data_IF_350917940567
#
_entry.id   IF_350917940567
#
_cell.length_a   1.000
_cell.length_b   1.000
_cell.length_c   1.000
_cell.angle_alpha   90.00
_cell.angle_beta   90.00
_cell.angle_gamma   90.00
#
_symmetry.space_group_name_H-M   'P 1'
#
loop_
_entity.id
_entity.type
_entity.pdbx_description
1 polymer ?
#
# COMPACT_ATOMS: atom_id res chain seq x y z
N UNK A 1 0.05 -10.35 25.47
CA UNK A 1 1.06 -10.61 24.62
C UNK A 1 1.22 -9.38 23.93
N UNK A 2 2.49 -9.30 23.91
CA UNK A 2 3.00 -7.20 22.79
C UNK A 2 3.11 -8.02 21.38
N UNK A 3 2.45 -6.93 20.70
CA UNK A 3 2.18 -6.84 19.44
C UNK A 3 2.84 -5.83 18.61
N UNK A 4 3.45 -6.11 17.48
CA UNK A 4 3.81 -4.81 16.34
C UNK A 4 3.08 -5.23 15.75
N UNK A 5 2.59 -4.08 15.04
CA UNK A 5 1.36 -3.85 13.64
C UNK A 5 2.05 -2.73 12.90
N UNK A 6 2.85 -3.60 11.71
CA UNK A 6 3.39 -2.50 10.80
C UNK A 6 2.27 -2.20 9.94
N UNK A 7 2.18 -0.43 9.74
CA UNK A 7 0.85 -0.29 9.39
C UNK A 7 1.09 1.28 8.35
N UNK A 8 0.06 1.53 7.88
CA UNK A 8 -0.18 2.65 6.84
C UNK A 8 -1.14 2.42 5.78
N UNK A 9 -2.01 1.44 5.90
CA UNK A 9 -3.20 1.05 5.39
C UNK A 9 -4.38 0.89 6.00
N UNK A 10 -5.95 0.88 5.11
CA UNK A 10 -6.91 1.10 5.98
C UNK A 10 -7.04 -0.97 6.90
N UNK A 11 -6.68 -1.38 6.00
CA UNK A 11 -6.41 -2.88 7.12
C UNK A 11 -5.28 -2.51 8.37
N UNK A 12 -4.67 -1.97 8.29
CA UNK A 12 -3.93 -1.65 9.32
C UNK A 12 -4.80 -0.83 10.63
N UNK A 13 -5.61 0.75 10.24
CA UNK A 13 -6.52 1.07 10.64
C UNK A 13 -7.59 0.36 11.37
N UNK A 14 -7.96 -0.93 10.80
CA UNK A 14 -9.15 -1.57 11.03
C UNK A 14 -9.04 -2.20 12.16
N UNK A 15 -7.85 -3.01 11.76
CA UNK A 15 -7.06 -3.83 12.85
C UNK A 15 -6.82 -3.35 14.52
N UNK A 16 -6.17 -2.23 13.90
CA UNK A 16 -5.61 -1.17 15.13
C UNK A 16 -6.91 -0.74 16.10
N UNK A 17 -7.94 -0.58 15.64
CA UNK A 17 -9.28 -0.29 16.31
C UNK A 17 -10.24 -1.70 17.02
N UNK A 18 -10.25 -2.25 16.03
CA UNK A 18 -10.70 -3.72 16.88
C UNK A 18 -9.89 -4.11 18.03
N UNK A 19 -8.30 -3.70 17.93
CA UNK A 19 -7.71 -4.35 19.18
C UNK A 19 -7.72 -3.61 20.53
N UNK A 20 -8.36 -1.90 19.69
CA UNK A 20 -8.85 -0.96 21.28
C UNK A 20 -9.28 -1.63 22.25
N UNK A 21 -8.80 -1.44 23.34
CA UNK A 21 -9.85 -2.14 24.66
C UNK A 21 -9.33 -3.29 24.98
N UNK A 22 -8.43 -4.61 24.37
CA UNK A 22 -8.15 -5.34 24.42
C UNK A 22 -7.34 -5.28 25.52
N UNK A 23 -7.04 -5.80 27.14
CA UNK A 23 -6.79 -5.89 28.40
C UNK A 23 -5.45 -7.19 27.96
N UNK A 24 -5.50 -8.11 27.48
CA UNK A 24 -4.96 -9.08 27.35
C UNK A 24 -4.03 -8.69 26.27
N UNK A 25 -3.69 -7.67 25.16
CA UNK A 25 -3.10 -7.35 24.42
C UNK A 25 -2.40 -5.82 24.80
N UNK A 26 -1.36 -5.95 24.29
CA UNK A 26 -0.79 -4.38 24.22
C UNK A 26 0.15 -4.16 22.64
N UNK A 27 -0.86 -3.74 21.87
CA UNK A 27 -0.76 -3.40 20.48
C UNK A 27 0.25 -1.84 20.45
N UNK A 28 1.12 -1.87 19.09
CA UNK A 28 2.05 -0.52 18.98
C UNK A 28 1.59 -0.42 17.29
N UNK A 29 1.02 0.45 17.08
CA UNK A 29 1.48 0.42 15.64
C UNK A 29 2.29 1.58 15.24
N UNK A 30 2.92 0.99 13.91
CA UNK A 30 4.06 1.93 13.64
C UNK A 30 3.73 2.40 12.18
N UNK A 31 4.01 3.57 12.11
CA UNK A 31 3.93 4.47 10.92
C UNK A 31 5.37 4.60 10.38
N UNK A 32 5.40 5.10 9.22
CA UNK A 32 6.50 4.96 8.54
C UNK A 32 7.04 6.73 8.50
N UNK A 33 6.04 7.40 8.74
CA UNK A 33 6.01 8.75 9.12
C UNK A 33 5.92 9.24 7.19
N UNK A 34 5.81 8.55 6.63
CA UNK A 34 5.84 9.28 5.43
C UNK A 34 4.51 10.64 4.89
N UNK A 35 3.76 10.12 5.29
CA UNK A 35 2.35 11.49 5.39
C UNK A 35 3.06 12.90 6.29
N UNK A 36 2.73 13.86 6.33
CA UNK A 36 3.09 14.91 7.13
C UNK A 36 1.99 14.80 8.31
N UNK A 37 0.29 14.32 7.55
CA UNK A 37 -0.56 14.20 8.95
C UNK A 37 -1.07 12.76 8.84
N UNK A 38 -0.76 11.74 9.30
CA UNK A 38 -1.39 10.79 9.55
C UNK A 38 -2.57 10.73 10.59
N UNK A 39 -3.45 10.11 10.14
CA UNK A 39 -4.77 9.78 11.03
C UNK A 39 -4.13 8.88 12.19
N UNK A 40 -4.03 9.47 13.54
CA UNK A 40 -3.81 8.21 14.60
C UNK A 40 -4.80 7.55 15.33
N UNK A 41 -3.63 6.18 15.03
CA UNK A 41 -5.03 5.26 15.55
C UNK A 41 -5.62 5.22 17.23
N UNK A 42 -6.08 4.84 17.56
CA UNK A 42 -6.72 4.31 19.06
C UNK A 42 -5.98 3.48 19.67
N UNK A 43 -5.06 3.58 19.34
CA UNK A 43 -3.90 2.39 20.22
C UNK A 43 -2.46 3.27 20.23
N UNK A 44 -1.40 2.92 21.17
CA UNK A 44 -0.23 3.26 21.47
C UNK A 44 0.71 3.12 19.86
N UNK A 45 1.21 4.05 19.53
CA UNK A 45 1.93 4.77 18.04
C UNK A 45 3.49 4.95 18.15
N UNK A 46 3.97 4.60 17.31
CA UNK A 46 5.28 5.04 16.80
C UNK A 46 5.40 5.89 15.25
N UNK A 47 6.13 6.71 14.91
CA UNK A 47 6.47 7.28 13.75
C UNK A 47 7.63 7.24 13.57
N UNK A 48 8.50 6.36 12.67
CA UNK A 48 10.01 7.04 11.73
C UNK A 48 10.00 5.50 11.07
N UNK A 49 11.24 5.61 10.74
CA UNK A 49 11.75 4.13 10.13
C UNK A 49 12.42 3.51 11.46
N UNK A 50 12.87 2.35 11.17
CA UNK A 50 13.73 0.80 11.99
C UNK A 50 14.99 1.00 12.14
N UNK A 51 15.64 1.40 10.87
CA UNK A 51 17.35 1.53 10.54
C UNK A 51 17.41 0.10 10.05
N UNK A 52 16.84 -0.30 9.14
CA UNK A 52 16.57 -1.31 8.43
C UNK A 52 16.69 -2.54 8.99
N UNK A 53 16.86 -3.73 8.99
CA UNK A 53 17.10 -5.14 9.53
C UNK A 53 17.33 -5.48 10.80
N UNK A 54 18.79 -4.55 11.05
CA UNK A 54 19.20 -4.79 12.37
C UNK A 54 18.18 -3.76 13.34
N UNK A 55 18.45 -2.59 13.29
CA UNK A 55 17.05 -1.79 13.66
C UNK A 55 15.69 -2.27 14.04
N UNK A 56 15.28 -2.99 13.13
CA UNK A 56 13.83 -3.71 13.61
C UNK A 56 14.07 -4.86 14.44
N UNK A 57 15.15 -5.84 14.37
CA UNK A 57 15.54 -6.70 15.12
C UNK A 57 15.66 -6.17 16.53
N UNK A 58 16.65 -5.11 17.11
CA UNK A 58 16.90 -4.46 18.09
C UNK A 58 15.60 -3.78 18.35
N UNK A 59 14.68 -3.26 18.07
CA UNK A 59 13.55 -2.96 18.48
C UNK A 59 12.64 -3.80 19.06
N UNK A 60 12.85 -5.03 18.56
CA UNK A 60 11.62 -6.10 18.32
C UNK A 60 12.24 -6.65 19.84
N UNK A 61 13.32 -7.42 20.43
CA UNK A 61 13.85 -7.68 21.38
C UNK A 61 13.99 -6.44 22.69
N UNK A 62 14.21 -5.22 22.35
CA UNK A 62 14.19 -4.52 23.30
C UNK A 62 12.64 -4.13 24.04
N UNK A 63 11.25 -3.98 22.85
CA UNK A 63 10.23 -4.20 22.89
C UNK A 63 9.58 -5.37 23.53
N UNK A 64 10.17 -6.40 23.46
CA UNK A 64 9.87 -7.80 24.07
C UNK A 64 9.17 -8.23 23.06
N UNK A 65 8.52 -7.65 21.91
CA UNK A 65 7.52 -7.79 21.08
C UNK A 65 7.42 -9.33 20.72
N UNK A 66 6.17 -10.26 20.99
CA UNK A 66 5.94 -11.71 21.07
C UNK A 66 5.54 -11.89 19.49
N UNK A 67 5.04 -10.96 18.96
CA UNK A 67 4.61 -10.74 17.34
C UNK A 67 4.34 -9.91 16.79
N UNK A 68 4.26 -10.12 15.49
CA UNK A 68 4.33 -9.03 14.31
C UNK A 68 3.59 -9.29 13.63
N UNK A 69 2.42 -8.42 13.09
CA UNK A 69 1.77 -8.16 11.89
C UNK A 69 2.01 -7.26 10.53
N UNK A 70 2.47 -7.56 9.62
CA UNK A 70 2.77 -7.20 8.85
C UNK A 70 1.56 -5.72 8.27
N UNK A 71 1.11 -5.00 7.98
CA UNK A 71 -0.25 -4.50 7.77
C UNK A 71 0.13 -3.47 6.65
N UNK A 72 1.22 -3.36 5.94
CA UNK A 72 1.62 -2.54 5.48
C UNK A 72 1.06 -2.44 3.92
N UNK A 73 1.12 -1.41 3.28
CA UNK A 73 0.54 -1.22 1.55
C UNK A 73 1.63 -2.35 0.99
N UNK A 74 0.85 -3.25 0.25
CA UNK A 74 1.49 -4.09 -0.83
C UNK A 74 2.88 -4.17 -1.11
N UNK A 75 3.09 -2.52 -1.56
CA UNK A 75 3.83 -1.82 -2.85
C UNK A 75 5.18 -1.81 -1.32
N UNK A 76 4.97 -2.19 -0.08
CA UNK A 76 5.92 -1.76 1.15
C UNK A 76 7.10 -2.54 1.02
N UNK A 77 7.84 -3.25 -0.25
CA UNK A 77 7.95 -4.66 -0.57
C UNK A 77 9.59 -4.06 0.84
N UNK A 78 10.43 -3.04 0.91
CA UNK A 78 11.05 -2.81 1.32
C UNK A 78 11.11 -3.36 2.72
N UNK A 79 9.99 -2.41 4.06
CA UNK A 79 9.67 -3.24 5.11
C UNK A 79 9.01 -4.22 5.60
N UNK A 80 8.11 -5.07 4.35
CA UNK A 80 8.51 -6.33 4.95
C UNK A 80 9.00 -7.74 4.58
N UNK A 81 9.66 -6.94 4.06
CA UNK A 81 10.99 -7.56 3.40
C UNK A 81 11.78 -7.84 5.12
N UNK A 82 12.01 -6.61 5.95
CA UNK A 82 13.15 -6.46 6.68
C UNK A 82 12.13 -7.21 7.67
N UNK A 83 10.82 -7.07 8.11
CA UNK A 83 10.26 -7.78 8.86
C UNK A 83 10.05 -9.23 9.09
N UNK A 84 9.80 -10.06 7.40
CA UNK A 84 10.52 -11.19 7.52
C UNK A 84 12.00 -11.57 8.09
N UNK A 85 13.11 -11.29 7.77
CA UNK A 85 14.21 -11.44 7.79
C UNK A 85 14.42 -10.96 9.52
N UNK A 86 13.61 -10.09 10.07
CA UNK A 86 14.50 -9.73 11.23
C UNK A 86 13.06 -10.43 12.41
N UNK A 87 12.07 -11.18 11.86
CA UNK A 87 11.19 -12.01 12.56
C UNK A 87 11.94 -13.49 12.47
N UNK A 88 12.03 -14.06 10.96
CA UNK A 88 12.79 -15.04 11.20
C UNK A 88 13.95 -15.36 12.04
N UNK A 89 15.12 -14.28 12.16
CA UNK A 89 15.97 -14.48 13.52
C UNK A 89 16.37 -14.77 14.49
N UNK A 90 14.49 -13.94 14.95
CA UNK A 90 14.58 -13.82 16.12
C UNK A 90 13.31 -14.65 16.73
N UNK A 91 13.45 -15.82 15.80
CA UNK A 91 12.00 -16.92 15.86
C UNK A 91 10.78 -16.57 16.21
N UNK A 92 10.86 -15.16 15.84
CA UNK A 92 9.15 -14.52 15.95
C UNK A 92 7.88 -14.92 15.06
N UNK A 93 6.94 -14.92 15.07
CA UNK A 93 5.66 -15.12 14.80
C UNK A 93 5.26 -14.07 13.79
N UNK A 94 5.32 -13.95 11.97
CA UNK A 94 4.62 -12.91 11.37
C UNK A 94 3.39 -13.44 10.78
N UNK A 95 2.69 -12.66 10.57
CA UNK A 95 1.62 -12.49 9.52
C UNK A 95 1.49 -11.54 8.70
N UNK A 96 1.54 -11.84 7.34
CA UNK A 96 1.09 -10.34 6.45
C UNK A 96 -0.50 -10.26 6.61
N UNK A 97 -1.09 -8.99 6.74
CA UNK A 97 -2.52 -8.85 6.84
C UNK A 97 -2.46 -7.63 5.11
N UNK A 98 -2.71 -9.04 4.31
CA UNK A 98 -2.98 -8.14 2.96
C UNK A 98 -4.20 -8.58 1.93
N UNK A 99 -4.83 -7.51 1.51
CA UNK A 99 -6.01 -8.22 0.73
C UNK A 99 -5.91 -8.52 -0.65
N UNK A 100 -6.85 -9.32 -1.52
CA UNK A 100 -5.99 -10.05 -2.77
C UNK A 100 -5.81 -8.77 -3.54
N UNK A 101 -4.76 -8.64 -4.62
CA UNK A 101 -4.44 -8.03 -5.78
C UNK A 101 -6.63 -8.02 -6.29
N UNK A 102 -6.42 -6.88 -7.50
CA UNK A 102 -7.52 -6.81 -8.10
C UNK A 102 -7.40 -7.09 -9.26
N UNK A 103 -8.45 -8.00 -9.90
CA UNK A 103 -8.76 -8.89 -11.15
C UNK A 103 -9.67 -8.21 -11.94
N UNK A 104 -8.90 -8.16 -13.63
CA UNK A 104 -10.02 -7.79 -14.77
C UNK A 104 -11.21 -8.24 -14.62
N UNK A 105 -12.32 -7.24 -14.90
CA UNK A 105 -13.72 -7.72 -14.84
C UNK A 105 -14.29 -7.86 -16.26
N UNK A 106 -15.25 -7.98 -16.83
CA UNK A 106 -15.85 -7.75 -18.10
C UNK A 106 -15.50 -6.29 -18.30
N UNK A 107 -15.45 -5.71 -19.48
CA UNK A 107 -15.34 -4.38 -19.99
C UNK A 107 -13.71 -3.55 -19.62
N UNK A 108 -12.98 -4.26 -18.84
CA UNK A 108 -11.75 -3.84 -18.22
C UNK A 108 -10.25 -3.96 -19.50
N UNK A 109 -9.80 -3.15 -19.40
CA UNK A 109 -8.68 -3.12 -20.34
C UNK A 109 -7.46 -3.16 -19.80
N UNK A 110 -7.10 -3.76 -19.20
CA UNK A 110 -5.48 -3.88 -18.50
C UNK A 110 -4.19 -4.48 -19.10
N UNK A 111 -3.42 -3.74 -19.22
CA UNK A 111 -2.16 -3.93 -19.37
C UNK A 111 -1.40 -4.21 -17.93
N UNK A 112 -0.99 -5.59 -17.24
CA UNK A 112 -0.15 -5.70 -16.31
C UNK A 112 1.04 -5.39 -16.75
N UNK A 113 1.82 -4.72 -16.07
CA UNK A 113 3.58 -4.34 -16.14
C UNK A 113 3.94 -4.48 -14.36
N UNK A 114 5.31 -5.37 -15.08
CA UNK A 114 6.14 -5.88 -13.37
C UNK A 114 6.18 -4.47 -12.02
N UNK A 115 6.83 -3.25 -12.99
CA UNK A 115 7.55 -2.24 -12.26
C UNK A 115 7.14 -0.74 -12.91
N UNK A 116 7.38 0.00 -11.95
CA UNK A 116 7.25 1.44 -12.93
C UNK A 116 7.33 1.94 -14.29
N UNK A 117 9.04 1.43 -13.94
CA UNK A 117 9.96 1.38 -15.45
C UNK A 117 9.40 0.92 -16.67
N UNK A 118 8.49 -0.14 -16.83
CA UNK A 118 7.91 -1.08 -17.62
C UNK A 118 6.22 -0.02 -17.83
N UNK A 119 5.64 0.16 -17.05
CA UNK A 119 4.57 1.04 -16.94
C UNK A 119 5.23 2.35 -18.20
N UNK A 120 5.81 3.09 -17.83
CA UNK A 120 6.51 4.19 -18.17
C UNK A 120 6.63 3.96 -20.01
N UNK A 121 7.26 2.87 -20.18
CA UNK A 121 7.85 1.93 -21.36
C UNK A 121 6.85 1.70 -22.21
N UNK A 122 5.50 0.96 -21.39
CA UNK A 122 3.96 0.43 -21.99
C UNK A 122 3.10 1.66 -22.33
N UNK A 123 4.03 2.86 -21.76
CA UNK A 123 3.02 4.51 -22.11
C UNK A 123 3.30 4.14 -24.02
N UNK A 124 4.20 4.05 -24.42
CA UNK A 124 4.93 4.17 -25.87
C UNK A 124 3.97 4.72 -26.77
N UNK A 125 4.31 5.64 -27.77
CA UNK A 125 3.97 5.71 -29.10
C UNK A 125 3.21 7.28 -28.95
N UNK A 126 2.58 7.65 -29.43
CA UNK A 126 1.95 9.54 -29.56
C UNK A 126 2.25 9.88 -28.14
N UNK A 127 1.88 11.05 -28.47
CA UNK A 127 1.45 12.28 -27.25
C UNK A 127 -0.29 11.90 -26.36
N UNK A 128 -0.26 11.35 -25.37
CA UNK A 128 -1.46 11.07 -24.21
C UNK A 128 -1.63 11.94 -23.31
N UNK A 129 -2.97 11.71 -22.25
CA UNK A 129 -3.19 12.16 -21.59
C UNK A 129 -2.86 11.23 -20.03
N UNK A 130 -2.21 11.30 -19.60
CA UNK A 130 -2.43 10.39 -18.35
C UNK A 130 -2.27 10.25 -17.06
N UNK A 131 -3.35 9.80 -16.16
CA UNK A 131 -3.70 9.96 -14.75
C UNK A 131 -2.44 8.86 -14.44
N UNK A 132 -2.19 9.61 -13.33
CA UNK A 132 -0.74 8.34 -12.37
C UNK A 132 -1.38 8.87 -10.67
N UNK A 133 -1.19 7.44 -10.33
CA UNK A 133 -2.29 6.82 -9.09
C UNK A 133 -1.37 6.79 -8.17
N UNK A 134 0.02 6.52 -9.01
CA UNK A 134 1.26 5.50 -8.42
C UNK A 134 1.68 5.96 -6.45
N UNK A 135 0.94 7.28 -6.69
CA UNK A 135 1.86 7.80 -5.30
C UNK A 135 2.73 8.56 -5.57
N UNK A 136 3.56 9.65 -4.88
CA UNK A 136 4.79 10.43 -5.08
C UNK A 136 5.97 9.82 -5.36
N UNK A 137 6.30 8.38 -4.89
CA UNK A 137 7.29 7.46 -4.94
C UNK A 137 7.56 7.21 -6.36
N UNK A 138 8.79 7.19 -6.95
CA UNK A 138 8.97 6.19 -8.51
C UNK A 138 8.26 7.39 -9.91
N UNK A 139 7.80 8.71 -9.43
CA UNK A 139 7.29 9.61 -10.66
C UNK A 139 8.60 9.65 -11.49
N UNK A 140 9.87 9.61 -11.07
CA UNK A 140 10.87 9.56 -12.09
C UNK A 140 11.12 8.56 -13.54
N UNK A 141 10.59 7.44 -12.65
CA UNK A 141 10.46 6.70 -14.03
C UNK A 141 9.87 7.30 -15.41
N UNK A 142 8.69 8.03 -15.17
CA UNK A 142 7.98 8.45 -16.43
C UNK A 142 8.42 9.59 -16.94
N UNK A 143 9.59 10.38 -16.25
CA UNK A 143 10.64 11.16 -17.06
C UNK A 143 10.86 10.55 -18.58
N UNK A 144 11.21 9.07 -18.19
CA UNK A 144 11.72 8.69 -19.78
C UNK A 144 10.69 8.35 -20.63
N UNK A 145 9.88 9.16 -20.56
CA UNK A 145 8.49 9.47 -21.72
C UNK A 145 7.82 10.67 -21.30
N UNK A 146 8.30 11.54 -21.66
CA UNK A 146 8.31 13.39 -21.69
C UNK A 146 7.21 13.91 -22.61
N UNK A 147 6.97 12.63 -23.62
CA UNK A 147 6.03 13.43 -24.44
C UNK A 147 4.05 13.07 -24.32
N UNK A 148 4.23 12.98 -22.87
CA UNK A 148 2.61 12.57 -22.13
C UNK A 148 2.40 13.87 -21.30
N UNK A 149 1.32 14.08 -21.38
CA UNK A 149 0.59 15.11 -20.07
C UNK A 149 0.48 14.10 -19.22
N UNK A 150 0.94 14.58 -18.05
CA UNK A 150 1.13 13.59 -16.83
C UNK A 150 -0.16 14.28 -15.79
N UNK A 151 -1.53 13.63 -15.42
CA UNK A 151 -2.00 14.01 -14.37
C UNK A 151 -1.67 13.18 -12.82
N UNK A 152 -0.65 13.92 -12.17
CA UNK A 152 -0.25 13.01 -10.47
C UNK A 152 -1.35 13.26 -9.67
N UNK A 153 -2.01 11.96 -9.56
CA UNK A 153 -2.39 12.47 -7.89
C UNK A 153 -1.68 11.68 -6.59
N UNK A 154 -1.04 12.72 -5.32
CA UNK A 154 -0.66 12.22 -4.51
C UNK A 154 -1.20 13.00 -3.09
N UNK A 155 -0.86 12.20 -1.90
CA UNK A 155 -1.27 13.08 -0.79
C UNK A 155 -0.42 14.33 -0.03
N UNK A 156 0.74 14.09 -0.45
CA UNK A 156 2.11 15.26 -0.24
C UNK A 156 2.31 15.60 -1.67
N UNK A 157 3.00 16.86 -1.37
CA UNK A 157 3.70 17.07 -2.64
C UNK A 157 5.07 15.94 -3.40
N UNK A 158 4.81 15.76 -4.44
CA UNK A 158 6.21 15.02 -5.27
C UNK A 158 7.59 15.71 -5.18
N UNK A 159 8.76 15.11 -4.72
CA UNK A 159 10.22 16.05 -5.07
C UNK A 159 9.77 16.53 -6.48
N UNK A 160 10.57 17.75 -6.77
CA UNK A 160 10.53 18.52 -7.75
C UNK A 160 11.28 17.65 -9.10
N UNK A 161 12.24 17.15 -9.13
CA UNK A 161 13.24 16.36 -9.50
C UNK A 161 12.69 15.38 -10.12
N UNK A 162 11.66 14.46 -9.12
CA UNK A 162 11.02 13.76 -9.98
C UNK A 162 9.47 13.64 -10.91
N UNK A 163 9.45 14.36 -11.07
CA UNK A 163 8.40 15.16 -11.96
C UNK A 163 8.56 15.12 -13.26
N UNK A 164 7.48 14.54 -13.87
CA UNK A 164 7.96 14.74 -15.43
C UNK A 164 7.71 16.01 -15.79
N UNK A 165 8.05 16.42 -17.16
CA UNK A 165 8.07 17.79 -18.04
C UNK A 165 6.77 18.57 -17.95
N UNK A 166 5.66 17.91 -18.76
CA UNK A 166 4.50 18.35 -18.77
C UNK A 166 3.64 17.50 -17.76
N UNK A 167 3.17 18.38 -16.60
CA UNK A 167 2.54 17.61 -15.40
C UNK A 167 1.51 18.88 -14.78
N UNK A 168 0.64 17.82 -14.12
CA UNK A 168 0.05 18.88 -13.11
C UNK A 168 -0.52 17.94 -11.82
N UNK A 169 -0.16 18.73 -10.80
CA UNK A 169 -0.14 17.75 -9.43
C UNK A 169 -1.57 17.70 -8.76
N UNK A 170 -2.53 16.92 -8.35
CA UNK A 170 -3.84 17.20 -8.01
C UNK A 170 -3.47 16.51 -6.25
N UNK A 171 -3.65 17.23 -5.40
CA UNK A 171 -3.19 16.84 -3.95
C UNK A 171 -4.48 16.31 -3.29
N UNK A 172 -4.36 15.29 -3.35
CA UNK A 172 -5.80 14.38 -2.67
C UNK A 172 -5.66 13.45 -1.80
N UNK A 173 -6.73 12.81 -1.01
CA UNK A 173 -6.41 11.59 -0.04
C UNK A 173 -8.12 10.70 -0.23
N UNK A 174 -7.65 9.87 -0.51
CA UNK A 174 -9.29 8.86 -0.32
C UNK A 174 -9.74 9.29 1.07
N UNK A 175 -10.97 8.11 1.39
CA UNK A 175 -11.41 7.24 -0.23
C UNK A 175 -11.95 8.21 -1.33
N UNK A 176 -12.00 7.58 -2.24
CA UNK A 176 -12.52 7.95 -3.23
C UNK A 176 -13.81 7.68 -3.76
N UNK A 177 -14.97 8.13 -4.56
CA UNK A 177 -15.92 7.41 -4.61
C UNK A 177 -15.73 7.56 -6.44
N UNK A 178 -17.17 6.66 -6.80
CA UNK A 178 -16.84 6.53 -8.56
C UNK A 178 -16.98 7.41 -9.28
N UNK A 179 -18.54 8.64 -8.54
CA UNK A 179 -18.66 9.71 -9.14
C UNK A 179 -17.75 10.66 -9.39
N UNK A 180 -16.79 11.23 -8.54
CA UNK A 180 -15.30 12.12 -8.42
C UNK A 180 -14.41 11.42 -9.35
N UNK A 181 -14.29 10.14 -9.54
CA UNK A 181 -13.06 9.43 -10.47
C UNK A 181 -13.70 9.69 -11.81
N UNK A 182 -14.64 9.48 -11.60
CA UNK A 182 -15.40 9.65 -13.24
C UNK A 182 -14.95 11.30 -13.75
N UNK A 183 -16.10 12.40 -13.12
CA UNK A 183 -15.51 13.11 -13.61
C UNK A 183 -14.15 13.86 -13.62
N UNK A 184 -13.82 13.48 -12.82
CA UNK A 184 -12.12 13.55 -12.70
C UNK A 184 -10.98 13.07 -14.04
N UNK A 185 -11.66 11.78 -14.75
CA UNK A 185 -11.19 11.54 -15.87
C UNK A 185 -11.75 11.76 -16.87
N UNK A 186 -12.84 12.44 -17.42
CA UNK A 186 -13.75 12.97 -17.81
C UNK A 186 -13.25 14.60 -18.21
N UNK A 187 -13.02 15.27 -16.97
CA UNK A 187 -12.89 17.46 -17.23
C UNK A 187 -11.19 16.36 -17.78
N UNK A 188 -10.59 16.18 -17.58
CA UNK A 188 -8.92 15.63 -17.30
C UNK A 188 -8.66 15.55 -18.95
N UNK A 189 -9.86 14.25 -19.63
CA UNK A 189 -9.86 14.08 -21.05
C UNK A 189 -8.89 12.79 -20.73
N UNK A 190 -8.46 11.73 -19.58
CA UNK A 190 -7.73 10.64 -19.53
C UNK A 190 -7.62 9.72 -20.91
N UNK A 191 -6.53 9.27 -21.06
CA UNK A 191 -6.56 8.33 -22.08
C UNK A 191 -6.23 7.41 -21.55
N UNK A 192 -5.01 7.42 -20.28
CA UNK A 192 -5.11 6.05 -19.56
C UNK A 192 -4.56 6.28 -18.25
N UNK A 193 -4.76 5.56 -17.45
CA UNK A 193 -4.79 5.37 -16.26
C UNK A 193 -3.51 4.30 -15.98
N UNK A 194 -2.06 5.09 -15.13
CA UNK A 194 -1.21 4.10 -14.73
C UNK A 194 -1.46 3.81 -13.09
N UNK A 195 -1.57 2.78 -12.44
CA UNK A 195 -1.76 2.31 -11.10
C UNK A 195 -1.14 1.33 -10.41
N UNK A 196 -1.03 1.40 -9.32
CA UNK A 196 -0.90 0.01 -8.55
C UNK A 196 -1.63 -0.99 -8.05
N UNK A 197 -1.26 -2.37 -8.62
CA UNK A 197 -2.68 -3.34 -8.02
C UNK A 197 -2.35 -3.54 -6.40
N UNK A 198 -2.96 -2.65 -5.74
CA UNK A 198 -3.06 -2.23 -4.07
C UNK A 198 -4.21 -3.35 -3.53
N UNK A 199 -4.93 -3.63 -4.51
CA UNK A 199 -5.85 -4.22 -4.11
C UNK A 199 -7.13 -3.51 -3.07
N UNK A 200 -8.07 -4.03 -2.75
CA UNK A 200 -9.36 -3.74 -1.64
C UNK A 200 -10.31 -2.46 -2.23
N UNK A 201 -11.24 -2.22 -1.65
CA UNK A 201 -12.15 -1.40 -2.08
C UNK A 201 -12.03 0.37 -2.00
N UNK A 202 -11.17 0.39 -1.02
CA UNK A 202 -10.74 1.85 -0.98
C UNK A 202 -10.34 2.73 -2.29
N UNK A 203 -9.67 1.79 -2.90
CA UNK A 203 -8.78 2.74 -3.96
C UNK A 203 -9.38 2.14 -5.50
N UNK A 204 -10.56 0.86 -5.47
CA UNK A 204 -10.99 0.73 -6.68
C UNK A 204 -12.18 1.68 -7.40
N UNK A 205 -12.02 2.95 -6.84
CA UNK A 205 -13.09 3.61 -8.11
C UNK A 205 -12.52 4.04 -8.83
N UNK A 206 -11.41 4.28 -8.97
CA UNK A 206 -10.58 4.83 -10.35
C UNK A 206 -10.78 3.23 -11.52
N UNK A 207 -10.53 2.41 -11.20
CA UNK A 207 -11.10 1.42 -11.94
C UNK A 207 -11.98 1.70 -12.75
N UNK A 208 -13.10 1.02 -11.80
CA UNK A 208 -14.84 1.22 -12.21
C UNK A 208 -14.44 2.29 -13.06
N UNK A 209 -13.97 3.67 -12.96
CA UNK A 209 -14.38 4.93 -13.39
C UNK A 209 -13.75 4.71 -15.31
N UNK A 210 -12.41 4.17 -15.13
CA UNK A 210 -11.77 3.77 -16.18
C UNK A 210 -12.67 2.84 -17.26
N UNK A 211 -13.41 1.62 -16.57
CA UNK A 211 -14.15 0.91 -17.06
C UNK A 211 -15.24 1.74 -17.61
N UNK A 212 -15.82 2.61 -17.16
CA UNK A 212 -17.41 3.08 -17.54
C UNK A 212 -16.82 4.01 -18.85
N UNK A 213 -15.87 4.74 -18.76
CA UNK A 213 -14.84 5.74 -19.87
C UNK A 213 -14.44 4.79 -20.73
N UNK A 214 -13.93 3.51 -20.82
CA UNK A 214 -13.14 3.20 -21.78
C UNK A 214 -11.65 3.38 -21.86
N UNK A 215 -11.15 3.79 -20.77
CA UNK A 215 -10.03 4.10 -20.99
C UNK A 215 -8.84 3.33 -20.34
N UNK A 216 -7.95 2.79 -20.89
CA UNK A 216 -7.08 1.87 -20.76
C UNK A 216 -6.30 1.84 -19.39
N UNK A 217 -5.64 0.71 -18.91
CA UNK A 217 -5.20 1.10 -17.45
C UNK A 217 -3.78 0.24 -17.91
N UNK A 218 -2.87 0.50 -16.91
CA UNK A 218 -1.76 0.23 -17.23
C UNK A 218 -1.25 0.08 -15.43
N UNK A 219 -1.43 -1.62 -15.23
CA UNK A 219 -2.00 -1.83 -13.74
C UNK A 219 0.03 -2.59 -13.32
N UNK A 220 0.76 -1.86 -13.03
CA UNK A 220 1.67 -1.99 -11.76
C UNK A 220 1.76 -3.28 -10.76
N UNK A 221 1.84 -4.48 -11.27
CA UNK A 221 2.07 -5.87 -10.63
C UNK A 221 2.64 -5.36 -8.77
N UNK A 222 2.15 -6.46 -7.92
CA UNK A 222 2.26 -6.45 -6.75
C UNK A 222 4.22 -6.67 -6.17
N UNK A 223 4.94 -6.62 -6.24
CA UNK A 223 6.18 -6.83 -5.90
C UNK A 223 6.45 -8.37 -5.58
N UNK A 224 6.91 -9.11 -5.26
CA UNK A 224 7.43 -10.81 -4.90
C UNK A 224 7.31 -10.09 -3.54
N UNK A 225 6.39 -11.45 -3.12
CA UNK A 225 6.31 -11.62 -0.97
C UNK A 225 8.16 -11.85 -0.88
N UNK A 226 8.21 -11.34 0.19
CA UNK A 226 9.54 -11.32 0.87
C UNK A 226 9.00 -12.65 2.17
N UNK A 227 10.26 -13.52 1.70
CA UNK A 227 10.40 -14.72 3.22
C UNK A 227 9.22 -15.21 3.42
N UNK A 228 9.31 -16.34 4.12
CA UNK A 228 7.94 -17.04 4.69
C UNK A 228 7.06 -16.12 5.70
N UNK A 229 6.39 -16.47 5.72
CA UNK A 229 5.26 -15.43 7.06
C UNK A 229 3.92 -16.30 6.69
N UNK A 230 2.81 -16.07 7.55
CA UNK A 230 1.55 -16.67 7.72
C UNK A 230 1.00 -15.23 6.40
N UNK A 231 0.24 -15.57 5.93
CA UNK A 231 -0.54 -14.77 4.92
C UNK A 231 -2.13 -15.00 5.78
N UNK A 232 -2.93 -13.62 5.95
CA UNK A 232 -4.58 -13.33 6.11
C UNK A 232 -5.23 -12.41 5.42
N UNK A 233 -5.89 -12.76 4.81
CA UNK A 233 -6.57 -11.46 4.09
C UNK A 233 -7.72 -10.95 3.81
N UNK A 234 -8.34 -11.43 5.81
CA UNK A 234 -9.63 -10.26 6.36
C UNK A 234 -9.23 -10.50 7.92
N UNK A 235 -9.89 -9.00 8.32
CA UNK A 235 -9.59 -8.56 9.52
C UNK A 235 -9.90 -10.47 10.61
N UNK A 236 -10.84 -11.31 10.46
CA UNK A 236 -11.57 -12.22 11.65
C UNK A 236 -10.51 -13.49 11.60
N UNK A 237 -9.38 -13.61 10.61
CA UNK A 237 -8.52 -14.76 10.54
C UNK A 237 -7.43 -13.78 11.21
N UNK A 238 -6.96 -12.43 10.93
CA UNK A 238 -5.81 -11.53 11.54
C UNK A 238 -6.32 -11.93 13.35
N UNK A 239 -7.60 -11.59 13.57
CA UNK A 239 -7.91 -11.90 15.31
C UNK A 239 -8.03 -12.96 15.87
N UNK A 240 -8.02 -14.19 14.95
CA UNK A 240 -8.14 -15.40 15.39
C UNK A 240 -6.49 -15.83 15.40
N UNK A 241 -5.45 -15.19 14.18
CA UNK A 241 -4.35 -15.93 14.49
C UNK A 241 -3.62 -14.92 15.77
N UNK A 242 -4.43 -13.87 16.26
CA UNK A 242 -3.49 -13.09 17.16
C UNK A 242 -4.03 -14.07 18.61
N UNK A 243 -5.38 -14.38 18.63
CA UNK A 243 -5.98 -15.04 20.11
C UNK A 243 -5.26 -16.58 20.22
N UNK A 244 -4.98 -16.82 18.99
CA UNK A 244 -4.29 -18.50 18.99
C UNK A 244 -2.73 -17.98 20.12
N UNK A 245 -2.00 -16.72 19.71
CA UNK A 245 -1.11 -16.73 20.02
C UNK A 245 -0.90 -16.33 21.16
N UNK A 246 -1.48 -15.33 21.71
CA UNK A 246 -2.22 -14.51 23.15
C UNK A 246 -2.45 -15.81 24.20
N UNK A 247 -2.95 -17.10 23.55
CA UNK A 247 -3.61 -18.13 24.74
C UNK A 247 -2.66 -19.45 24.75
N UNK A 248 -2.15 -19.29 24.07
CA UNK A 248 -0.90 -20.86 23.55
C UNK A 248 -1.88 -21.70 22.88
N UNK A 249 -2.74 -21.16 22.20
CA UNK A 249 -3.64 -22.17 21.41
C UNK A 249 -2.57 -22.90 19.90
N UNK A 250 -2.78 -23.63 19.78
CA UNK A 250 -2.55 -24.13 18.23
C UNK A 250 -3.46 -23.97 16.94
N UNK A 251 -3.17 -23.18 16.36
CA UNK A 251 -4.18 -23.24 15.49
C UNK A 251 -4.82 -24.64 14.35
N UNK A 252 -5.91 -24.75 14.44
CA UNK A 252 -6.35 -25.80 13.51
C UNK A 252 -5.70 -25.79 12.32
#
# INVERSE_FOLDING_TARGET
>A
MKLLILGGTTEATALAAALAGRHDLRPVLSLAGRTAHPALPPIPHRIGGFGGVAGLSDYLERERQEAVVDATHPFAARISAHAAEACGRLGLPLLAFTRPPWQPGPGDRWTGVPDLDAAARALGGPPRRVLLTVGRLGLAAFRAAPQHRYLIRSIDPPAPGDLPPEHRVVLDRGPFRLADETALMAGEAVETLVTKNSGGPAAAAKLAAARALGIGVVLVARPTAAGPRDEAVALPDVLAWIDARAHGRAMP
#
